data_IF_519215994941
#
_entry.id   IF_519215994941
#
_cell.length_a   1.000
_cell.length_b   1.000
_cell.length_c   1.000
_cell.angle_alpha   90.00
_cell.angle_beta   90.00
_cell.angle_gamma   90.00
#
_symmetry.space_group_name_H-M   'P 1'
#
loop_
_entity.id
_entity.type
_entity.pdbx_description
1 polymer ?
#
# COMPACT_ATOMS: atom_id res chain seq x y z
N UNK A 1 -3.77 3.22 27.93
CA UNK A 1 -4.37 3.72 27.17
C UNK A 1 -3.41 3.13 26.08
N UNK A 2 -3.56 2.59 24.82
CA UNK A 2 -3.20 2.13 23.36
C UNK A 2 -3.39 3.28 22.54
N UNK A 3 -1.65 4.03 23.05
CA UNK A 3 -1.34 4.99 22.07
C UNK A 3 -0.26 4.39 21.12
N UNK A 4 -0.15 5.19 20.20
CA UNK A 4 0.99 5.32 19.17
C UNK A 4 1.63 6.34 19.54
N UNK A 5 2.87 6.00 20.08
CA UNK A 5 3.62 6.46 20.29
C UNK A 5 5.39 6.35 19.49
N UNK A 6 5.63 4.86 19.30
CA UNK A 6 6.76 4.69 18.36
C UNK A 6 6.46 4.54 16.91
N UNK A 7 5.17 5.76 16.44
CA UNK A 7 5.18 5.21 15.22
C UNK A 7 4.80 6.70 14.35
N UNK A 8 5.12 6.94 13.31
CA UNK A 8 5.41 8.36 12.63
C UNK A 8 4.80 8.02 11.12
N UNK A 9 4.20 8.64 10.27
CA UNK A 9 4.56 8.90 9.28
C UNK A 9 5.44 10.11 8.31
N UNK A 10 6.89 9.93 7.48
CA UNK A 10 7.32 10.95 7.41
C UNK A 10 6.74 11.88 6.94
N UNK A 11 7.36 13.10 7.00
CA UNK A 11 6.72 14.09 6.24
C UNK A 11 6.68 13.90 4.72
N UNK A 12 6.38 14.69 3.91
CA UNK A 12 6.13 14.07 2.43
C UNK A 12 5.86 12.72 1.67
N UNK A 13 6.08 11.30 2.42
CA UNK A 13 6.22 9.78 2.25
C UNK A 13 4.45 9.47 2.60
N UNK A 14 3.25 10.34 2.22
CA UNK A 14 2.18 10.08 1.25
C UNK A 14 2.47 10.87 0.17
N UNK A 15 1.13 10.19 -0.55
CA UNK A 15 0.72 10.38 -1.99
C UNK A 15 -0.91 9.56 -1.88
N UNK A 16 -1.04 10.05 -3.68
CA UNK A 16 -2.41 9.60 -4.10
C UNK A 16 -2.06 9.84 -5.54
N UNK A 17 -2.71 9.00 -6.24
CA UNK A 17 -3.32 9.20 -7.88
C UNK A 17 -4.12 10.16 -7.53
N UNK A 18 -4.50 11.14 -8.64
CA UNK A 18 -5.89 11.90 -9.03
C UNK A 18 -6.71 10.32 -9.49
N UNK A 19 -7.73 11.12 -9.24
CA UNK A 19 -9.46 10.57 -8.79
C UNK A 19 -9.92 10.40 -10.67
N UNK A 20 -9.79 9.51 -10.45
CA UNK A 20 -10.62 9.02 -12.03
C UNK A 20 -11.73 8.90 -11.70
N UNK A 21 -12.90 9.59 -12.79
CA UNK A 21 -14.63 9.31 -12.59
C UNK A 21 -14.63 7.90 -12.99
N UNK A 22 -15.64 7.20 -12.55
CA UNK A 22 -16.16 6.08 -13.06
C UNK A 22 -15.88 5.69 -14.55
N UNK A 23 -15.90 4.29 -15.31
CA UNK A 23 -15.80 4.39 -16.52
C UNK A 23 -14.89 5.16 -17.17
N UNK A 24 -14.03 6.00 -16.88
CA UNK A 24 -12.68 7.01 -17.27
C UNK A 24 -11.67 6.84 -17.64
N UNK A 25 -10.85 7.55 -17.57
CA UNK A 25 -9.82 7.62 -18.61
C UNK A 25 -9.13 6.96 -18.01
N UNK A 26 -8.75 5.81 -16.84
CA UNK A 26 -7.88 4.72 -15.96
C UNK A 26 -8.83 3.52 -16.06
N UNK A 27 -9.96 3.31 -16.64
CA UNK A 27 -11.26 2.17 -16.47
C UNK A 27 -10.36 0.94 -17.14
N UNK A 28 -9.19 0.60 -17.90
CA UNK A 28 -8.72 -0.14 -18.96
C UNK A 28 -7.36 -0.75 -17.90
N UNK A 29 -6.85 -0.38 -16.76
CA UNK A 29 -5.80 -0.41 -15.76
C UNK A 29 -6.46 -1.48 -14.87
N UNK A 30 -5.50 -2.37 -14.25
CA UNK A 30 -5.45 -3.11 -13.50
C UNK A 30 -4.95 -2.41 -11.93
N UNK A 31 -5.73 -1.83 -10.79
CA UNK A 31 -5.85 -1.11 -9.79
C UNK A 31 -4.56 -1.52 -9.04
N UNK A 32 -4.21 -2.90 -8.85
CA UNK A 32 -3.14 -3.40 -8.42
C UNK A 32 -2.02 -3.00 -8.92
N UNK A 33 -1.77 -3.44 -10.26
CA UNK A 33 -0.09 -2.96 -11.31
C UNK A 33 0.09 -1.56 -11.27
N UNK A 34 -1.20 -0.92 -11.23
CA UNK A 34 -1.14 0.55 -11.37
C UNK A 34 -0.80 1.59 -9.92
N UNK A 35 -1.51 0.80 -8.91
CA UNK A 35 -0.53 1.34 -7.11
C UNK A 35 0.59 0.55 -7.44
N UNK A 36 1.73 -0.60 -8.07
CA UNK A 36 2.74 -0.78 -7.68
C UNK A 36 3.23 0.16 -9.06
N UNK A 37 3.42 0.42 -9.89
CA UNK A 37 3.93 1.35 -10.69
C UNK A 37 3.98 3.04 -10.52
N UNK A 38 3.04 3.13 -9.86
CA UNK A 38 2.85 4.38 -9.00
C UNK A 38 3.81 5.09 -7.71
N UNK A 39 3.46 3.98 -6.89
CA UNK A 39 4.41 3.30 -5.81
C UNK A 39 5.93 3.56 -6.02
N UNK A 40 6.13 2.70 -7.51
CA UNK A 40 7.73 2.60 -7.89
C UNK A 40 8.55 4.17 -7.85
N UNK A 41 7.43 5.34 -8.44
CA UNK A 41 7.75 6.29 -8.99
C UNK A 41 7.62 7.59 -8.04
N UNK A 42 6.57 7.23 -7.01
CA UNK A 42 6.79 8.26 -5.92
C UNK A 42 7.81 7.62 -4.81
N UNK A 43 8.21 6.26 -5.05
CA UNK A 43 8.88 6.24 -3.75
C UNK A 43 10.65 6.96 -4.18
N UNK A 44 10.83 6.41 -5.65
CA UNK A 44 12.16 7.10 -6.53
C UNK A 44 11.97 8.73 -6.71
N UNK A 45 11.14 9.51 -6.44
CA UNK A 45 11.05 10.85 -6.48
C UNK A 45 11.62 11.43 -5.40
N UNK A 46 11.76 10.54 -4.22
CA UNK A 46 11.56 10.55 -2.53
C UNK A 46 13.10 9.85 -2.38
N UNK A 47 14.22 9.10 -3.46
CA UNK A 47 15.43 8.23 -3.10
C UNK A 47 14.88 7.42 -2.21
N UNK A 48 13.75 6.69 -1.93
CA UNK A 48 13.77 5.46 -1.22
C UNK A 48 14.11 4.57 -1.56
N UNK A 49 14.58 3.47 -1.54
CA UNK A 49 15.66 2.43 -1.87
C UNK A 49 14.03 1.21 -1.32
N UNK A 50 13.65 0.38 -2.10
CA UNK A 50 12.63 -0.86 -1.74
C UNK A 50 13.26 -1.66 -0.48
N UNK A 51 14.49 -1.57 -0.30
CA UNK A 51 15.33 -2.32 0.71
C UNK A 51 15.31 -1.71 2.13
N UNK A 52 14.33 -0.81 2.11
CA UNK A 52 14.08 0.05 3.79
C UNK A 52 12.94 -0.42 3.93
N UNK A 53 12.04 -1.16 3.33
CA UNK A 53 10.93 -1.85 3.97
C UNK A 53 11.00 -3.12 4.21
N UNK A 54 10.07 -3.18 5.13
CA UNK A 54 10.22 -4.96 5.87
C UNK A 54 8.79 -5.38 6.14
N UNK A 55 7.69 -4.72 6.05
CA UNK A 55 6.49 -4.99 5.57
C UNK A 55 5.90 -4.18 5.14
N UNK A 56 4.85 -4.72 4.16
CA UNK A 56 3.64 -4.10 3.14
C UNK A 56 2.30 -4.51 3.44
N UNK A 57 1.74 -3.67 3.24
CA UNK A 57 -0.04 -3.97 3.30
C UNK A 57 -1.05 -3.43 1.74
N UNK A 58 -1.66 -4.03 1.74
CA UNK A 58 -2.59 -4.12 0.32
C UNK A 58 -4.10 -3.71 0.65
N UNK A 59 -4.54 -2.56 0.64
CA UNK A 59 -6.20 -2.61 0.77
C UNK A 59 -6.31 -2.53 -0.74
N UNK A 60 -7.14 -3.46 -0.79
CA UNK A 60 -8.31 -3.37 -2.10
C UNK A 60 -9.95 -3.83 -2.22
N UNK A 61 -10.64 -3.12 -1.77
CA UNK A 61 -12.32 -3.42 -2.16
C UNK A 61 -12.90 -4.61 -2.95
N UNK A 62 -12.71 -4.33 -3.92
CA UNK A 62 -13.20 -4.67 -5.38
C UNK A 62 -11.76 -5.27 -6.24
N UNK A 63 -12.07 -6.97 -5.51
CA UNK A 63 -10.92 -7.52 -6.11
C UNK A 63 -10.68 -7.83 -7.72
N UNK A 64 -9.60 -8.13 -8.08
CA UNK A 64 -9.63 -8.03 -9.57
C UNK A 64 -8.17 -8.98 -10.03
N UNK A 65 -8.79 -9.80 -11.18
CA UNK A 65 -7.91 -11.17 -11.63
C UNK A 65 -6.62 -10.94 -11.15
N UNK A 66 -6.11 -12.09 -10.80
CA UNK A 66 -4.91 -12.48 -10.04
C UNK A 66 -4.49 -11.55 -8.58
N UNK A 67 -6.04 -10.93 -7.71
CA UNK A 67 -5.93 -10.30 -6.69
C UNK A 67 -5.52 -11.78 -5.69
N UNK A 68 -5.31 -12.76 -6.01
CA UNK A 68 -5.44 -14.06 -5.20
C UNK A 68 -3.51 -13.76 -4.67
N UNK A 69 -2.60 -13.32 -5.16
CA UNK A 69 -1.60 -12.64 -4.47
C UNK A 69 -1.34 -11.73 -3.65
N UNK A 70 -2.52 -11.03 -3.11
CA UNK A 70 -2.63 -10.04 -2.24
C UNK A 70 -1.44 -9.06 -2.49
N UNK A 71 -0.90 -8.38 -0.65
CA UNK A 71 0.02 -7.41 -1.34
C UNK A 71 1.63 -8.02 -1.92
N UNK A 72 2.03 -9.07 -1.83
CA UNK A 72 3.28 -9.88 -2.42
C UNK A 72 3.50 -9.49 -3.74
N UNK A 73 2.56 -9.68 -4.72
CA UNK A 73 2.49 -8.84 -6.10
C UNK A 73 2.82 -7.71 -6.30
N UNK A 74 1.94 -6.83 -5.61
CA UNK A 74 2.66 -5.13 -6.01
C UNK A 74 3.95 -4.99 -5.27
N UNK A 75 4.38 -5.51 -4.03
CA UNK A 75 5.10 -5.32 -3.64
C UNK A 75 6.71 -5.85 -4.40
N UNK A 76 6.60 -6.76 -4.75
CA UNK A 76 7.65 -7.69 -5.96
C UNK A 76 7.51 -6.77 -6.94
N UNK A 77 6.69 -6.20 -7.80
CA UNK A 77 6.60 -5.44 -9.05
C UNK A 77 7.10 -4.04 -8.21
N UNK A 78 7.28 -3.32 -6.89
CA UNK A 78 7.83 -2.37 -6.66
C UNK A 78 9.44 -2.58 -6.59
N UNK A 79 9.92 -3.90 -6.36
CA UNK A 79 11.37 -4.17 -6.10
C UNK A 79 11.61 -4.94 -4.86
N UNK A 80 10.33 -4.83 -3.97
CA UNK A 80 10.58 -5.10 -2.41
C UNK A 80 10.66 -6.53 -2.45
N UNK A 81 11.20 -7.51 -3.00
CA UNK A 81 10.85 -8.87 -3.51
C UNK A 81 11.15 -9.81 -2.13
N UNK A 82 11.54 -9.59 -1.08
CA UNK A 82 11.43 -10.02 0.11
C UNK A 82 10.31 -9.77 1.03
N UNK A 83 9.64 -8.47 1.04
CA UNK A 83 8.89 -8.33 1.84
C UNK A 83 6.93 -9.12 1.21
N UNK A 84 6.84 -9.07 2.39
CA UNK A 84 5.36 -9.88 2.77
C UNK A 84 4.55 -8.92 3.47
N UNK A 85 2.61 -9.52 3.64
CA UNK A 85 2.21 -8.88 4.74
C UNK A 85 0.75 -9.06 3.67
N UNK A 86 -0.76 -8.64 4.77
CA UNK A 86 -1.88 -8.99 4.46
C UNK A 86 -2.43 -8.08 3.15
N UNK A 87 -3.42 -8.78 2.56
CA UNK A 87 -4.08 -7.89 1.80
C UNK A 87 -5.68 -7.88 2.60
N UNK A 88 -6.19 -6.70 2.63
CA UNK A 88 -7.09 -6.16 3.75
C UNK A 88 -8.47 -6.01 2.73
N UNK A 89 -9.31 -6.30 3.00
CA UNK A 89 -10.48 -5.84 2.62
C UNK A 89 -12.15 -5.33 3.87
N UNK A 90 -12.24 -3.80 3.86
CA UNK A 90 -13.60 -3.42 4.97
C UNK A 90 -14.02 -2.62 4.06
N UNK A 91 -14.75 -2.60 2.81
CA UNK A 91 -15.20 -1.63 2.43
C UNK A 91 -14.85 -0.34 2.73
N UNK A 92 -15.40 0.94 2.60
CA UNK A 92 -14.89 2.27 2.77
C UNK A 92 -14.42 2.38 3.53
N UNK A 93 -14.15 1.36 4.83
CA UNK A 93 -13.22 1.44 5.81
C UNK A 93 -11.59 0.64 5.35
N UNK A 94 -11.59 0.54 4.16
CA UNK A 94 -10.10 -0.45 3.69
C UNK A 94 -9.04 0.28 3.71
N UNK A 95 -8.97 2.05 3.91
CA UNK A 95 -7.88 2.97 4.26
C UNK A 95 -7.63 3.43 5.17
N UNK A 96 -8.40 3.18 6.20
CA UNK A 96 -8.23 3.31 7.54
C UNK A 96 -7.45 2.04 8.09
N UNK A 97 -8.24 0.73 7.68
CA UNK A 97 -7.47 -0.17 8.47
C UNK A 97 -6.03 -0.21 8.07
N UNK A 98 -5.79 -0.55 6.60
CA UNK A 98 -4.92 -0.51 6.15
C UNK A 98 -3.55 0.31 7.27
N UNK A 99 -3.80 1.95 7.53
CA UNK A 99 -2.97 2.68 7.99
C UNK A 99 -2.90 2.10 9.79
N UNK A 100 -4.06 1.59 10.11
CA UNK A 100 -4.14 0.95 11.48
C UNK A 100 -3.11 -0.32 11.46
N UNK A 101 -3.23 -1.39 10.58
CA UNK A 101 -2.39 -2.29 10.10
C UNK A 101 -1.10 -2.35 10.43
N UNK A 102 -0.22 -1.32 9.58
CA UNK A 102 0.82 -0.85 9.22
C UNK A 102 1.92 -0.10 10.45
N UNK A 103 0.42 0.69 11.26
CA UNK A 103 0.75 1.19 12.56
C UNK A 103 1.24 0.49 13.65
N UNK A 104 0.08 -0.60 13.48
CA UNK A 104 -0.11 -1.51 14.57
C UNK A 104 1.30 -2.65 14.69
N UNK A 105 1.64 -2.80 13.11
CA UNK A 105 3.54 -3.48 12.85
C UNK A 105 4.31 -2.88 13.46
N UNK A 106 4.54 -1.49 13.36
CA UNK A 106 6.02 -0.92 13.53
C UNK A 106 5.39 -0.50 15.20
N UNK A 107 4.72 -0.23 15.54
CA UNK A 107 4.13 -0.07 17.42
C UNK A 107 4.57 -1.43 17.85
N UNK A 108 4.20 -2.42 17.83
CA UNK A 108 4.42 -3.89 18.40
C UNK A 108 6.04 -3.88 17.63
N UNK A 109 6.83 -3.33 16.83
CA UNK A 109 8.12 -3.85 17.07
C UNK A 109 8.37 -5.00 15.89
N UNK A 110 7.24 -5.82 14.90
CA UNK A 110 7.22 -6.45 14.27
C UNK A 110 7.86 -5.80 13.17
N UNK A 111 7.25 -4.68 12.77
CA UNK A 111 8.15 -3.93 11.27
C UNK A 111 9.22 -2.91 11.92
N UNK A 112 9.58 -2.53 10.95
CA UNK A 112 10.89 -0.69 11.10
C UNK A 112 9.89 -0.07 10.41
N UNK A 113 10.25 -0.61 9.17
CA UNK A 113 9.20 0.63 8.23
C UNK A 113 8.16 -0.36 6.83
N UNK A 114 7.11 -0.11 7.14
CA UNK A 114 5.82 -0.03 6.56
C UNK A 114 5.91 0.56 5.26
N UNK A 115 5.58 -0.32 3.77
CA UNK A 115 4.41 0.33 2.99
C UNK A 115 3.08 0.62 2.78
N UNK A 116 2.23 1.19 2.79
CA UNK A 116 1.48 0.92 2.82
C UNK A 116 0.35 1.33 1.52
N UNK A 117 -0.30 0.95 0.81
CA UNK A 117 -0.56 0.08 -0.12
C UNK A 117 -2.39 0.48 -0.58
N UNK A 118 -3.20 1.15 -1.32
CA UNK A 118 -4.66 1.45 -1.22
C UNK A 118 -4.34 0.96 -2.76
N UNK A 119 -5.27 0.13 -3.54
CA UNK A 119 -5.64 0.06 -4.73
C UNK A 119 -7.13 -0.29 -5.03
N UNK A 120 -8.02 0.60 -5.76
CA UNK A 120 -9.46 0.18 -5.99
C UNK A 120 -9.91 0.80 -7.81
N UNK A 121 -10.70 0.52 -8.29
CA UNK A 121 -11.27 0.90 -9.67
C UNK A 121 -13.11 -0.12 -9.32
N UNK A 122 -13.52 1.00 -9.75
CA UNK A 122 -15.48 0.76 -9.72
C UNK A 122 -15.53 0.47 -10.90
#
# INVERSE_FOLDING_TARGET
MSRFDRVEIPYGAYWSTPFAKWQGVLQHLHSVRFAAHVAKSELAKRNLTPDLFDFGVLGITQVQYQSFYGASWPLYEIGMKHVVGPQLSQVCSTGPRVLLTGAAEVQLGLATTALLLGADRT
#
